data_IF_700917311252
#
_entry.id   IF_700917311252
#
_cell.length_a   1.000
_cell.length_b   1.000
_cell.length_c   1.000
_cell.angle_alpha   90.00
_cell.angle_beta   90.00
_cell.angle_gamma   90.00
#
_symmetry.space_group_name_H-M   'P 1'
#
loop_
_entity.id
_entity.type
_entity.pdbx_description
1 polymer ?
#
# COMPACT_ATOMS: atom_id res chain seq x y z
N UNK A 1 2.97 -3.14 -29.82
CA UNK A 1 2.53 -3.83 -28.71
C UNK A 1 1.10 -4.59 -28.46
N UNK A 2 1.15 -5.83 -27.82
CA UNK A 2 -0.54 -6.53 -27.45
C UNK A 2 0.29 -7.09 -26.19
N UNK A 3 -0.60 -7.04 -24.68
CA UNK A 3 -0.67 -7.10 -24.02
C UNK A 3 -1.89 -7.87 -23.76
N UNK A 4 -2.32 -9.14 -22.82
CA UNK A 4 -3.79 -9.59 -22.53
C UNK A 4 -3.24 -9.39 -20.89
N UNK A 5 -4.99 -9.10 -20.75
CA UNK A 5 -5.45 -8.13 -19.45
C UNK A 5 -6.11 -9.54 -19.24
N UNK A 6 -6.04 -9.61 -17.66
CA UNK A 6 -6.17 -10.64 -16.84
C UNK A 6 -8.02 -10.78 -16.62
N UNK A 7 -8.04 -12.04 -17.42
CA UNK A 7 -9.79 -12.18 -16.69
C UNK A 7 -10.32 -11.75 -16.12
N UNK A 8 -9.75 -11.92 -14.60
CA UNK A 8 -10.44 -11.48 -13.06
C UNK A 8 -10.65 -9.96 -13.67
N UNK A 9 -9.46 -9.03 -13.96
CA UNK A 9 -9.47 -7.79 -14.13
C UNK A 9 -10.19 -7.07 -15.27
N UNK A 10 -10.70 -7.89 -16.38
CA UNK A 10 -10.81 -7.38 -17.68
C UNK A 10 -12.60 -6.61 -17.47
N UNK A 11 -13.23 -6.76 -16.19
CA UNK A 11 -14.53 -5.79 -15.81
C UNK A 11 -13.57 -4.55 -15.82
N UNK A 12 -13.17 -4.52 -14.68
CA UNK A 12 -12.20 -3.38 -14.16
C UNK A 12 -11.31 -2.36 -14.97
N UNK A 13 -10.58 -3.32 -15.67
CA UNK A 13 -9.27 -2.24 -16.60
C UNK A 13 -9.51 -1.27 -17.36
N UNK A 14 -8.95 -0.07 -17.36
CA UNK A 14 -9.54 1.16 -18.02
C UNK A 14 -9.06 0.69 -19.73
N UNK A 15 -9.92 2.02 -20.05
CA UNK A 15 -10.05 2.15 -21.62
C UNK A 15 -8.51 2.17 -22.20
N UNK A 16 -7.77 2.80 -21.90
CA UNK A 16 -6.12 3.67 -21.66
C UNK A 16 -5.98 2.64 -20.41
N UNK A 17 -4.55 3.02 -21.14
CA UNK A 17 -3.24 2.53 -20.12
C UNK A 17 -1.82 3.11 -20.76
N UNK A 18 -1.25 3.80 -19.70
CA UNK A 18 0.05 4.34 -20.02
C UNK A 18 1.26 2.99 -20.41
N UNK A 19 2.15 3.05 -21.80
CA UNK A 19 3.08 2.42 -22.25
C UNK A 19 4.17 2.70 -21.61
N UNK A 20 5.26 2.21 -21.06
CA UNK A 20 6.51 2.68 -20.53
C UNK A 20 7.57 1.73 -21.04
N UNK A 21 8.71 2.93 -21.73
CA UNK A 21 9.86 2.12 -22.23
C UNK A 21 10.89 2.27 -21.53
N UNK A 22 12.09 1.43 -21.09
CA UNK A 22 12.93 1.02 -19.98
C UNK A 22 14.25 1.69 -21.22
N UNK A 23 14.95 3.28 -20.72
CA UNK A 23 15.78 3.23 -20.80
C UNK A 23 16.99 2.86 -20.67
N UNK A 24 18.12 2.10 -21.31
CA UNK A 24 19.22 1.31 -20.84
C UNK A 24 20.33 2.10 -20.24
N UNK A 25 20.50 3.60 -21.03
CA UNK A 25 21.35 4.36 -20.71
C UNK A 25 21.06 4.87 -19.54
N UNK A 26 19.95 5.76 -18.99
CA UNK A 26 19.93 5.94 -17.31
C UNK A 26 19.36 4.39 -16.58
N UNK A 27 18.82 3.78 -17.26
CA UNK A 27 18.57 2.23 -16.15
C UNK A 27 16.71 2.76 -15.65
N UNK A 28 16.27 3.57 -16.22
CA UNK A 28 14.67 4.32 -16.03
C UNK A 28 13.78 3.86 -17.00
N UNK A 29 12.66 3.57 -15.99
CA UNK A 29 11.56 3.08 -17.21
C UNK A 29 10.70 5.00 -17.37
N UNK A 30 10.71 4.98 -18.80
CA UNK A 30 10.25 6.71 -18.84
C UNK A 30 8.47 6.03 -19.81
N UNK A 31 7.66 6.86 -19.38
CA UNK A 31 6.43 7.08 -20.03
C UNK A 31 6.81 7.29 -21.66
N UNK A 32 6.10 6.77 -22.27
CA UNK A 32 6.14 7.31 -23.71
C UNK A 32 4.95 6.13 -24.81
N UNK A 33 3.84 7.36 -24.62
CA UNK A 33 2.29 6.69 -25.49
C UNK A 33 1.46 5.91 -24.54
N UNK A 34 0.68 4.88 -25.44
CA UNK A 34 -0.63 4.59 -24.46
C UNK A 34 -0.89 3.91 -25.09
N UNK A 35 -1.79 2.21 -24.26
CA UNK A 35 -2.42 1.20 -25.21
C UNK A 35 -4.01 1.69 -25.11
N UNK A 36 -4.32 1.10 -25.88
CA UNK A 36 -5.93 1.21 -26.02
C UNK A 36 -6.94 -0.37 -25.72
N UNK A 37 -7.68 -0.21 -24.78
CA UNK A 37 -8.17 -2.02 -24.51
C UNK A 37 -8.82 -2.26 -25.41
N UNK A 38 -8.52 -3.01 -26.04
CA UNK A 38 -9.75 -4.12 -27.25
C UNK A 38 -9.57 -5.72 -27.12
N UNK A 39 -10.84 -5.73 -26.92
CA UNK A 39 -12.00 -7.01 -25.70
C UNK A 39 -10.86 -7.04 -25.09
N UNK A 40 -10.36 -8.08 -24.71
CA UNK A 40 -9.16 -8.79 -23.51
C UNK A 40 -7.84 -8.42 -23.53
N UNK A 41 -7.49 -7.70 -24.44
CA UNK A 41 -5.92 -7.27 -24.35
C UNK A 41 -6.17 -5.33 -24.18
N UNK A 42 -4.92 -5.12 -24.35
CA UNK A 42 -4.42 -3.61 -24.67
C UNK A 42 -3.45 -4.03 -26.26
N UNK A 43 -3.56 -2.74 -26.58
CA UNK A 43 -3.23 -3.03 -28.10
C UNK A 43 -2.53 -1.15 -27.94
N UNK A 44 -1.47 -1.18 -28.17
CA UNK A 44 -0.64 0.40 -28.52
C UNK A 44 0.43 0.23 -29.38
N UNK A 45 0.78 0.72 -29.81
CA UNK A 45 1.91 1.84 -30.99
C UNK A 45 3.20 1.89 -30.43
N UNK A 46 4.32 1.03 -30.41
CA UNK A 46 5.32 1.64 -30.13
C UNK A 46 6.34 2.65 -31.19
N UNK A 47 7.22 3.40 -30.29
CA UNK A 47 8.14 4.63 -31.95
C UNK A 47 9.36 3.51 -31.53
N UNK A 48 9.67 2.55 -30.79
CA UNK A 48 10.87 1.82 -31.17
C UNK A 48 10.89 0.29 -30.72
N UNK A 49 11.94 -0.24 -31.01
CA UNK A 49 12.07 -1.49 -30.54
C UNK A 49 12.92 -1.25 -28.60
N UNK A 50 12.23 -1.74 -27.58
CA UNK A 50 12.76 -1.37 -26.40
C UNK A 50 12.40 -2.64 -25.53
N UNK A 51 11.97 -2.80 -24.33
CA UNK A 51 11.39 -3.80 -22.92
C UNK A 51 10.12 -2.61 -22.54
N UNK A 52 8.92 -2.90 -23.27
CA UNK A 52 7.61 -2.10 -22.51
C UNK A 52 6.96 -2.60 -21.81
N UNK A 53 6.96 -1.99 -20.99
CA UNK A 53 5.55 -2.06 -19.61
C UNK A 53 4.24 -1.43 -20.06
N UNK A 54 3.30 -1.67 -19.19
CA UNK A 54 2.12 -1.33 -19.57
C UNK A 54 1.49 -1.40 -18.32
N UNK A 55 1.37 -0.20 -17.83
CA UNK A 55 1.37 0.30 -16.42
C UNK A 55 0.59 1.37 -15.39
N UNK A 56 0.26 1.49 -14.97
CA UNK A 56 -1.42 2.71 -14.36
C UNK A 56 0.16 2.83 -12.97
N UNK A 57 0.61 4.63 -12.82
CA UNK A 57 1.03 5.02 -11.91
C UNK A 57 -0.21 5.44 -10.93
N UNK A 58 -0.08 4.72 -9.71
CA UNK A 58 -1.23 4.78 -8.58
C UNK A 58 -1.13 6.08 -7.59
N UNK A 59 -1.72 6.83 -7.36
CA UNK A 59 -1.30 8.07 -6.39
C UNK A 59 -1.42 7.56 -5.12
N UNK A 60 -0.18 7.97 -4.58
CA UNK A 60 -0.15 7.70 -3.15
C UNK A 60 0.36 8.36 -1.96
N UNK A 61 0.38 8.14 -0.63
CA UNK A 61 0.43 8.98 0.38
C UNK A 61 1.52 8.08 1.23
N UNK A 62 2.25 8.99 2.49
CA UNK A 62 3.26 8.02 3.44
C UNK A 62 2.27 8.17 4.34
N UNK A 63 2.04 7.38 5.16
CA UNK A 63 0.92 7.28 6.75
C UNK A 63 2.35 6.88 7.54
N UNK A 64 2.61 7.75 8.84
CA UNK A 64 3.32 7.70 9.64
C UNK A 64 2.56 7.45 11.12
N UNK A 65 2.81 5.81 11.89
CA UNK A 65 1.96 5.85 12.73
C UNK A 65 3.16 5.35 14.00
N UNK A 66 2.58 5.90 15.55
CA UNK A 66 3.39 5.53 16.49
C UNK A 66 2.43 4.79 17.58
N UNK A 67 3.13 3.77 18.11
CA UNK A 67 2.92 2.85 19.18
C UNK A 67 3.29 3.29 20.29
N UNK A 68 2.33 3.29 21.31
CA UNK A 68 3.29 3.32 23.00
C UNK A 68 1.64 2.70 23.98
N UNK A 69 2.02 1.84 24.82
CA UNK A 69 1.29 1.08 25.86
C UNK A 69 0.97 2.36 26.48
N UNK A 70 0.10 2.01 27.27
CA UNK A 70 -0.70 2.53 28.71
C UNK A 70 0.44 3.76 29.47
N UNK A 71 1.67 3.54 29.70
CA UNK A 71 2.35 4.07 30.48
C UNK A 71 3.23 5.07 29.34
N UNK A 72 2.92 5.17 28.30
CA UNK A 72 3.54 6.25 27.24
C UNK A 72 5.09 5.63 27.11
N UNK A 73 5.26 4.20 27.15
CA UNK A 73 6.31 3.81 26.70
C UNK A 73 6.00 2.96 25.05
N UNK A 74 7.39 3.28 24.34
CA UNK A 74 6.85 2.80 22.99
C UNK A 74 6.87 1.46 22.70
N UNK A 75 6.35 0.92 21.58
CA UNK A 75 5.80 -0.59 21.58
C UNK A 75 6.50 -0.82 20.43
N UNK A 76 7.75 -1.47 20.81
CA UNK A 76 8.70 -1.90 19.99
C UNK A 76 8.62 -3.32 19.23
N UNK A 77 8.94 -3.26 18.06
CA UNK A 77 8.85 -5.14 17.37
C UNK A 77 6.89 -5.18 17.44
N UNK A 78 6.06 -4.10 17.24
CA UNK A 78 4.98 -4.22 17.11
C UNK A 78 3.94 -4.30 15.55
N UNK A 79 3.43 -5.39 15.61
CA UNK A 79 2.73 -5.62 14.27
C UNK A 79 1.59 -4.36 14.00
N UNK A 80 1.85 -3.93 13.31
CA UNK A 80 0.82 -2.76 12.73
C UNK A 80 0.26 -3.23 11.66
N UNK A 81 -1.15 -3.34 11.19
CA UNK A 81 -1.19 -4.07 9.79
C UNK A 81 -2.85 -3.01 9.28
N UNK A 82 -2.98 -2.48 7.84
CA UNK A 82 -4.04 -2.29 7.01
C UNK A 82 -4.41 -3.05 6.45
N UNK A 83 -6.06 -2.86 6.19
CA UNK A 83 -6.49 -3.65 5.17
C UNK A 83 -7.44 -2.60 4.47
N UNK A 84 -7.40 -2.62 3.54
CA UNK A 84 -8.44 -1.63 2.10
C UNK A 84 -9.63 -2.69 2.44
N UNK A 85 -10.86 -1.81 2.42
CA UNK A 85 -12.17 -1.82 2.62
C UNK A 85 -11.93 -2.77 1.42
N UNK A 86 -13.21 -3.80 1.60
CA UNK A 86 -13.31 -5.03 0.27
C UNK A 86 -11.85 -5.93 -0.04
N UNK A 87 -10.87 -6.02 0.98
CA UNK A 87 -9.65 -7.14 0.62
C UNK A 87 -9.86 -7.83 2.13
N UNK A 88 -9.63 -9.23 2.13
CA UNK A 88 -9.74 -10.26 2.51
C UNK A 88 -8.30 -10.64 3.56
N UNK A 89 -7.23 -9.70 3.00
CA UNK A 89 -5.82 -9.80 3.35
C UNK A 89 -5.38 -8.53 3.70
N UNK A 90 -4.61 -8.27 4.80
CA UNK A 90 -3.81 -7.48 5.79
C UNK A 90 -2.47 -7.16 4.73
N UNK A 91 -1.90 -5.83 5.06
CA UNK A 91 -0.32 -5.67 4.72
C UNK A 91 0.13 -4.73 6.20
N UNK A 92 1.35 -5.28 6.44
CA UNK A 92 2.13 -5.20 7.92
C UNK A 92 2.65 -4.14 7.56
N UNK A 93 3.49 -3.44 8.78
CA UNK A 93 4.92 -3.14 9.32
C UNK A 93 4.77 -3.54 10.71
N UNK A 94 6.11 -3.40 10.59
CA UNK A 94 7.04 -3.68 12.26
C UNK A 94 7.46 -2.06 12.73
N UNK A 95 7.11 -1.85 13.97
CA UNK A 95 7.75 -0.86 14.62
C UNK A 95 9.05 -0.78 15.41
N UNK A 96 9.48 -0.17 15.15
CA UNK A 96 11.06 0.40 15.58
C UNK A 96 11.31 0.45 16.71
N UNK A 97 12.40 0.84 17.07
CA UNK A 97 12.75 0.64 18.85
C UNK A 97 12.45 2.05 19.28
N UNK A 98 11.45 3.31 18.49
CA UNK A 98 10.72 4.06 19.39
C UNK A 98 9.56 4.16 18.71
N UNK A 99 8.94 3.34 18.60
CA UNK A 99 7.38 2.40 18.50
C UNK A 99 7.01 3.21 17.32
N UNK A 100 7.73 3.61 16.12
CA UNK A 100 7.45 4.09 14.98
C UNK A 100 7.20 3.23 13.93
N UNK A 101 6.07 3.21 12.88
CA UNK A 101 6.83 2.75 11.58
C UNK A 101 5.84 3.31 10.60
N UNK A 102 6.50 3.20 9.64
CA UNK A 102 5.74 3.95 7.86
C UNK A 102 5.71 3.40 7.29
N UNK A 103 4.92 3.83 5.91
CA UNK A 103 4.77 3.01 4.73
C UNK A 103 4.25 3.93 3.80
N UNK A 104 3.80 3.47 2.57
CA UNK A 104 3.07 3.93 1.49
C UNK A 104 2.23 3.48 1.53
N UNK A 105 0.77 3.90 1.13
CA UNK A 105 -0.76 4.09 1.16
C UNK A 105 -1.75 4.40 0.15
N UNK A 106 -2.53 3.51 -0.30
CA UNK A 106 -3.06 4.02 -1.30
C UNK A 106 -4.35 5.25 -1.10
N UNK A 107 -4.53 6.32 -1.99
CA UNK A 107 -4.93 7.98 -1.70
C UNK A 107 -6.37 7.29 -1.87
N UNK A 108 -7.90 8.16 -0.94
CA UNK A 108 -8.65 8.23 -1.38
C UNK A 108 -9.36 7.16 -1.26
N UNK A 109 -9.01 6.03 -0.32
CA UNK A 109 -9.29 4.74 0.39
C UNK A 109 -9.65 4.46 1.76
N UNK A 110 -10.57 4.45 1.92
CA UNK A 110 -10.91 3.80 3.58
C UNK A 110 -9.76 2.87 3.90
N UNK A 111 -8.78 2.79 4.61
CA UNK A 111 -8.20 2.03 5.54
C UNK A 111 -8.53 1.51 6.85
N UNK A 112 -8.81 -0.07 7.14
CA UNK A 112 -9.17 -0.40 8.53
C UNK A 112 -7.81 -0.57 9.20
N UNK A 113 -7.15 0.37 10.02
CA UNK A 113 -5.52 0.03 10.72
C UNK A 113 -6.03 -1.28 12.32
N UNK A 114 -5.14 -2.10 12.23
CA UNK A 114 -5.34 -2.55 13.56
C UNK A 114 -3.67 -2.86 14.13
N UNK A 115 -3.47 -3.26 15.54
CA UNK A 115 -2.28 -3.87 16.43
C UNK A 115 -2.42 -4.40 16.77
N UNK A 116 -1.32 -5.83 16.73
CA UNK A 116 -1.29 -6.50 17.05
C UNK A 116 -0.54 -6.65 18.50
N UNK A 117 -0.77 -7.56 19.51
CA UNK A 117 -0.12 -8.36 20.68
C UNK A 117 0.99 -9.11 19.84
N UNK A 118 1.90 -9.56 21.03
CA UNK A 118 3.06 -10.81 20.53
C UNK A 118 2.56 -12.15 20.59
N UNK A 119 0.82 -11.94 20.68
CA UNK A 119 0.13 -13.39 20.71
C UNK A 119 -0.94 -13.32 19.32
N UNK A 120 -0.54 -12.54 18.39
CA UNK A 120 -1.36 -12.47 17.14
C UNK A 120 -2.72 -11.84 17.34
N UNK A 121 -3.10 -11.14 18.74
CA UNK A 121 -4.23 -10.73 18.71
C UNK A 121 -4.37 -9.26 18.70
N UNK A 122 -5.46 -8.64 17.74
CA UNK A 122 -5.74 -7.60 17.73
C UNK A 122 -5.89 -6.57 18.76
N UNK A 123 -5.53 -5.98 19.47
CA UNK A 123 -5.11 -5.03 20.43
C UNK A 123 -6.25 -3.45 20.44
N UNK A 124 -6.03 -3.04 19.18
CA UNK A 124 -6.59 -1.64 18.42
C UNK A 124 -6.95 -2.18 17.29
N UNK A 125 -8.06 -1.18 17.02
CA UNK A 125 -8.05 -0.86 15.81
C UNK A 125 -8.95 0.13 15.51
N UNK A 126 -8.74 0.91 14.01
CA UNK A 126 -9.33 2.06 13.53
C UNK A 126 -10.03 2.36 11.82
N UNK A 127 -10.54 2.86 11.61
CA UNK A 127 -10.88 3.50 10.02
C UNK A 127 -10.15 4.93 10.24
N UNK A 128 -9.14 4.70 9.58
CA UNK A 128 -8.02 5.92 8.53
C UNK A 128 -9.39 6.42 7.88
N UNK A 129 -8.95 7.90 7.77
CA UNK A 129 -9.58 8.89 7.22
C UNK A 129 -9.15 9.13 5.51
N UNK A 130 -9.66 9.54 4.71
CA UNK A 130 -9.21 9.50 3.42
C UNK A 130 -8.18 10.70 2.81
N UNK A 131 -7.02 10.11 2.62
CA UNK A 131 -5.78 10.64 2.59
C UNK A 131 -5.21 11.52 1.48
N UNK A 132 -4.89 12.45 1.23
CA UNK A 132 -4.67 12.83 -0.03
C UNK A 132 -2.96 12.77 -0.96
N UNK A 133 -3.37 12.90 -1.86
CA UNK A 133 -1.98 12.42 -2.82
C UNK A 133 -0.89 13.68 -2.72
N UNK A 134 0.36 12.39 -2.18
CA UNK A 134 1.65 12.77 -2.37
C UNK A 134 1.63 13.52 -0.58
N UNK A 135 0.89 13.85 -0.19
CA UNK A 135 0.97 13.83 1.23
C UNK A 135 1.80 12.62 2.76
N UNK A 136 2.69 13.60 3.62
CA UNK A 136 2.74 12.62 4.55
C UNK A 136 1.15 12.57 5.99
N UNK A 137 0.43 11.56 5.61
CA UNK A 137 0.11 12.33 7.24
C UNK A 137 0.39 11.15 8.47
N UNK A 138 0.89 11.99 9.31
CA UNK A 138 1.03 11.52 10.54
C UNK A 138 -0.09 11.49 11.40
N UNK A 139 -0.50 10.01 11.86
CA UNK A 139 -1.48 9.80 12.77
C UNK A 139 -1.55 10.40 14.36
N UNK A 140 -2.42 10.79 15.38
CA UNK A 140 -2.11 11.10 16.48
C UNK A 140 -1.59 9.49 17.14
N UNK A 141 -0.43 9.77 18.07
CA UNK A 141 -0.09 8.49 18.88
C UNK A 141 -0.91 7.33 19.20
N UNK A 142 -1.15 5.92 19.09
CA UNK A 142 -2.10 5.00 19.36
C UNK A 142 -1.31 4.43 20.52
N UNK A 143 -2.39 4.84 21.58
CA UNK A 143 -2.28 4.06 23.63
C UNK A 143 -3.17 3.12 23.45
N UNK A 144 -2.34 2.04 23.49
CA UNK A 144 -2.68 0.43 23.70
C UNK A 144 -2.84 -0.14 25.37
N UNK A 145 -3.79 -0.37 25.52
CA UNK A 145 -4.26 -1.09 27.09
C UNK A 145 -3.30 -2.86 26.68
N UNK A 146 -2.58 -3.33 26.89
CA UNK A 146 -1.64 -4.29 26.84
C UNK A 146 -3.14 -5.46 27.38
N UNK A 147 -2.90 -6.65 27.05
CA UNK A 147 -3.88 -7.79 26.87
C UNK A 147 -3.18 -8.65 27.81
N UNK A 148 -1.64 -8.52 27.96
CA UNK A 148 -0.88 -9.84 28.28
C UNK A 148 -1.20 -10.17 29.61
N UNK A 149 -2.05 -11.31 29.95
CA UNK A 149 -1.83 -12.09 31.20
C UNK A 149 -0.58 -12.71 30.90
N UNK A 150 0.22 -11.98 32.34
CA UNK A 150 1.66 -12.71 32.81
C UNK A 150 0.99 -13.93 33.30
N UNK A 151 1.39 -15.25 32.56
CA UNK A 151 2.24 -16.37 32.77
C UNK A 151 3.04 -16.18 34.24
N UNK A 152 2.62 -16.15 35.33
CA UNK A 152 3.72 -15.91 35.75
C UNK A 152 4.42 -17.30 36.25
N UNK A 153 5.55 -18.80 36.12
CA UNK A 153 6.10 -19.23 36.15
C UNK A 153 6.39 -19.66 37.29
#
# INVERSE_FOLDING_TARGET
>A
MTVAIDAAQTATAPAAIPLWSFNEFTGIWQEEGSAAKVGNTYVGNVSHFSWWNCDLQSPQAILKVNVKNAAGIPMVNTVVALRRSGQTYDTSGITDNSGDVSGYIPVNKTLLLKVYDVCNTVIYTANLALVAAGSTFVLQDITVTSTGKFREI
#
